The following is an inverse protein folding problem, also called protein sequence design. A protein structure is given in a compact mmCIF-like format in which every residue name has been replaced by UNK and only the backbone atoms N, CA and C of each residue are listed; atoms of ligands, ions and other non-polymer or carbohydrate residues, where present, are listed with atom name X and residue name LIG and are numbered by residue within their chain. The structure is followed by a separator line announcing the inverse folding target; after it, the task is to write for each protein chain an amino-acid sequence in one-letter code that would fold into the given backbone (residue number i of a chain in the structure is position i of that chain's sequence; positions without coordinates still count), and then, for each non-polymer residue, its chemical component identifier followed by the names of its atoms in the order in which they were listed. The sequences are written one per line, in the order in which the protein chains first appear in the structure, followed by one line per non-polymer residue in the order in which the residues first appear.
data_IF_642217285042
#
_entry.id   IF_642217285042
#
_cell.length_a   1.000
_cell.length_b   1.000
_cell.length_c   1.000
_cell.angle_alpha   90.00
_cell.angle_beta   90.00
_cell.angle_gamma   90.00
#
_symmetry.space_group_name_H-M   'P 1'
#
loop_
_entity.id
_entity.type
_entity.pdbx_description
1 polymer ?
#
# COMPACT_ATOMS: atom_id res chain seq x y z
N UNK A 1 -77.51 -8.99 -5.29
CA UNK A 1 -76.61 -8.98 -4.26
C UNK A 1 -76.62 -10.42 -4.15
N UNK A 2 -74.95 -10.75 -4.60
CA UNK A 2 -74.84 -12.22 -4.83
C UNK A 2 -73.75 -12.65 -3.19
N UNK A 3 -73.96 -13.15 -2.25
CA UNK A 3 -73.61 -13.62 -0.83
C UNK A 3 -73.23 -14.91 -1.21
N UNK A 4 -72.02 -14.98 -0.53
CA UNK A 4 -71.22 -16.08 -0.38
C UNK A 4 -71.11 -16.27 1.00
N UNK A 5 -71.27 -17.19 1.72
CA UNK A 5 -71.41 -17.77 3.19
C UNK A 5 -69.64 -19.15 2.66
N UNK A 6 -68.36 -18.38 2.91
CA UNK A 6 -67.26 -18.93 3.06
C UNK A 6 -66.44 -19.80 4.03
N UNK A 7 -65.41 -20.68 4.12
CA UNK A 7 -65.09 -21.24 5.21
C UNK A 7 -63.80 -20.19 6.02
N UNK A 8 -64.96 -19.22 6.96
CA UNK A 8 -64.20 -18.47 7.73
C UNK A 8 -64.26 -17.17 7.37
N UNK A 9 -64.96 -16.70 6.50
CA UNK A 9 -65.12 -15.87 5.38
C UNK A 9 -66.68 -15.57 4.81
N UNK A 10 -66.73 -14.46 4.77
CA UNK A 10 -68.13 -14.13 3.88
C UNK A 10 -67.74 -13.10 3.00
N UNK A 11 -68.50 -13.16 1.94
CA UNK A 11 -68.23 -11.97 1.01
C UNK A 11 -69.87 -12.02 0.31
N UNK A 12 -69.42 -10.54 0.08
CA UNK A 12 -71.21 -10.00 -0.39
C UNK A 12 -70.69 -9.03 -1.24
N UNK A 13 -71.58 -8.79 -2.64
CA UNK A 13 -71.43 -8.26 -3.74
C UNK A 13 -72.65 -6.94 -4.16
N UNK A 14 -72.21 -5.75 -3.97
CA UNK A 14 -73.36 -4.84 -4.04
C UNK A 14 -73.28 -4.39 -6.06
N UNK A 15 -72.62 -4.77 -6.43
CA UNK A 15 -72.58 -4.24 -7.87
C UNK A 15 -71.75 -2.93 -8.50
N UNK A 16 -71.17 -2.61 -6.97
CA UNK A 16 -69.95 -1.61 -7.13
C UNK A 16 -68.59 -2.10 -6.24
N UNK A 17 -68.24 -2.89 -5.02
CA UNK A 17 -67.58 -3.59 -4.49
C UNK A 17 -68.09 -4.64 -4.00
N UNK A 18 -66.87 -5.57 -3.62
CA UNK A 18 -66.87 -6.92 -3.12
C UNK A 18 -66.62 -6.62 -1.62
N UNK A 19 -67.09 -6.38 -0.43
CA UNK A 19 -67.05 -6.80 0.94
C UNK A 19 -66.40 -8.09 1.43
N UNK A 20 -65.16 -8.32 1.83
CA UNK A 20 -65.35 -9.65 2.26
C UNK A 20 -64.99 -9.28 3.77
N UNK A 21 -65.67 -10.58 4.78
CA UNK A 21 -65.34 -10.26 6.22
C UNK A 21 -64.96 -11.35 6.81
N UNK A 22 -63.34 -11.23 7.31
CA UNK A 22 -63.44 -12.19 8.21
C UNK A 22 -64.12 -12.76 9.63
N UNK A 23 -65.04 -14.11 9.36
CA UNK A 23 -65.67 -14.46 10.51
C UNK A 23 -64.59 -15.27 11.44
N UNK A 24 -63.60 -15.59 11.26
CA UNK A 24 -62.66 -16.20 12.33
C UNK A 24 -61.24 -15.36 12.22
N UNK A 25 -60.59 -16.02 13.48
CA UNK A 25 -58.83 -15.43 13.72
C UNK A 25 -58.45 -15.99 12.40
N UNK A 26 -57.99 -17.18 12.24
CA UNK A 26 -57.48 -17.55 10.83
C UNK A 26 -57.84 -16.75 9.85
N UNK A 27 -58.74 -17.04 9.79
CA UNK A 27 -59.38 -16.09 8.28
C UNK A 27 -59.37 -14.41 8.24
N UNK A 28 -59.07 -13.93 9.34
CA UNK A 28 -58.25 -12.28 10.04
C UNK A 28 -56.72 -12.35 9.06
N UNK A 29 -56.17 -13.44 9.71
CA UNK A 29 -54.85 -13.86 9.07
C UNK A 29 -54.33 -13.68 7.70
N UNK A 30 -55.32 -14.41 7.54
CA UNK A 30 -55.29 -14.46 5.85
C UNK A 30 -56.10 -13.50 5.32
N UNK A 31 -56.85 -12.91 5.66
CA UNK A 31 -57.11 -11.41 4.85
C UNK A 31 -56.26 -9.98 5.13
N UNK A 32 -55.76 -10.34 6.19
CA UNK A 32 -54.66 -9.06 7.06
C UNK A 32 -56.09 -8.33 7.54
N UNK A 33 -57.11 -8.53 7.45
CA UNK A 33 -57.88 -7.62 8.07
C UNK A 33 -59.34 -8.39 8.80
N UNK A 34 -60.07 -7.85 9.84
CA UNK A 34 -61.57 -7.72 9.75
C UNK A 34 -62.10 -7.86 8.80
N UNK A 35 -62.46 -6.83 7.77
CA UNK A 35 -63.03 -6.50 6.77
C UNK A 35 -62.16 -5.80 5.46
N UNK A 36 -62.77 -6.34 4.61
CA UNK A 36 -61.95 -5.74 3.32
C UNK A 36 -62.81 -5.17 1.98
N UNK A 37 -62.92 -4.29 1.62
CA UNK A 37 -63.65 -3.31 0.47
C UNK A 37 -62.74 -3.60 -0.42
N UNK A 38 -63.40 -4.37 -1.92
CA UNK A 38 -62.44 -4.42 -3.30
C UNK A 38 -63.37 -3.37 -3.86
N UNK A 39 -62.93 -2.45 -4.72
CA UNK A 39 -64.16 -1.44 -5.51
C UNK A 39 -63.74 -2.51 -6.94
N UNK A 40 -64.65 -2.43 -7.83
CA UNK A 40 -64.87 -3.47 -9.01
C UNK A 40 -63.59 -2.93 -10.02
N UNK A 41 -63.36 -1.65 -9.87
CA UNK A 41 -62.71 -0.72 -11.13
C UNK A 41 -60.93 -1.71 -10.36
N UNK A 42 -60.79 -2.01 -9.18
CA UNK A 42 -59.45 -2.68 -8.95
C UNK A 42 -58.93 -3.95 -9.22
N UNK A 43 -60.13 -4.79 -10.11
CA UNK A 43 -60.21 -6.06 -9.81
C UNK A 43 -59.33 -6.16 -11.21
N UNK A 44 -58.46 -6.88 -11.29
CA UNK A 44 -57.27 -7.01 -12.67
C UNK A 44 -57.68 -8.69 -13.11
N UNK A 45 -58.04 -9.42 -12.02
CA UNK A 45 -58.30 -10.60 -12.58
C UNK A 45 -59.24 -11.55 -11.53
N UNK A 46 -59.70 -12.02 -12.02
CA UNK A 46 -61.17 -13.15 -11.29
C UNK A 46 -60.89 -14.81 -11.60
N UNK A 47 -60.68 -15.50 -10.53
CA UNK A 47 -60.83 -17.13 -10.89
C UNK A 47 -62.10 -17.48 -9.79
N UNK A 48 -62.21 -18.86 -10.56
CA UNK A 48 -63.11 -19.61 -10.08
C UNK A 48 -62.71 -20.61 -9.70
N UNK A 49 -62.78 -21.31 -8.92
CA UNK A 49 -62.13 -23.39 -8.50
C UNK A 49 -63.47 -23.63 -7.79
N UNK A 50 -64.37 -24.88 -8.73
CA UNK A 50 -65.33 -25.51 -8.35
C UNK A 50 -64.54 -26.07 -7.29
N UNK A 51 -65.50 -26.73 -6.13
CA UNK A 51 -65.42 -27.74 -4.78
C UNK A 51 -65.31 -29.23 -5.03
N UNK A 52 -64.34 -29.63 -4.70
CA UNK A 52 -63.86 -31.51 -5.19
C UNK A 52 -64.55 -31.94 -3.96
N UNK A 53 -64.33 -33.60 -3.63
CA UNK A 53 -64.78 -34.34 -2.36
C UNK A 53 -63.23 -34.08 -1.77
N UNK A 54 -62.39 -33.45 -2.53
CA UNK A 54 -61.04 -33.77 -1.79
C UNK A 54 -60.38 -32.34 -1.66
N UNK A 55 -61.26 -31.37 -2.50
CA UNK A 55 -60.30 -29.58 -2.44
C UNK A 55 -61.88 -28.38 -2.36
N UNK A 56 -61.88 -27.56 -1.27
CA UNK A 56 -62.66 -26.59 -0.71
C UNK A 56 -62.34 -25.69 -2.53
N UNK A 57 -63.44 -25.25 -2.65
CA UNK A 57 -63.65 -24.47 -4.08
C UNK A 57 -63.21 -23.16 -3.39
N UNK A 58 -62.79 -21.84 -4.23
CA UNK A 58 -62.35 -20.64 -4.18
C UNK A 58 -62.84 -19.63 -5.55
N UNK A 59 -63.08 -18.52 -4.80
CA UNK A 59 -63.15 -17.38 -5.74
C UNK A 59 -62.11 -16.52 -5.56
N UNK A 60 -61.30 -16.25 -6.31
CA UNK A 60 -59.78 -15.44 -6.16
C UNK A 60 -59.73 -13.95 -7.18
N UNK A 61 -59.71 -13.29 -6.26
CA UNK A 61 -59.87 -11.68 -6.46
C UNK A 61 -58.43 -11.14 -7.09
N UNK A 62 -57.59 -10.70 -7.52
CA UNK A 62 -56.63 -10.17 -8.07
C UNK A 62 -56.51 -8.56 -7.98
N UNK A 63 -56.03 -7.67 -7.04
CA UNK A 63 -55.96 -6.17 -7.46
C UNK A 63 -54.44 -5.84 -6.88
N UNK A 64 -54.22 -4.25 -7.11
CA UNK A 64 -52.93 -3.82 -7.24
C UNK A 64 -52.22 -4.42 -5.76
N UNK A 65 -53.20 -4.49 -4.33
CA UNK A 65 -52.61 -4.71 -3.48
C UNK A 65 -52.24 -6.25 -3.37
N UNK A 66 -53.11 -7.16 -4.06
CA UNK A 66 -52.34 -8.86 -4.13
C UNK A 66 -53.24 -9.20 -4.40
N UNK A 67 -53.29 -10.57 -3.94
CA UNK A 67 -54.33 -11.82 -4.01
C UNK A 67 -55.57 -11.89 -3.02
N UNK A 68 -56.72 -11.85 -3.20
CA UNK A 68 -57.55 -11.99 -1.55
C UNK A 68 -58.72 -13.48 -2.57
N UNK A 69 -58.23 -14.42 -1.31
CA UNK A 69 -59.11 -16.08 -2.09
C UNK A 69 -60.37 -16.07 -1.23
N UNK A 70 -61.31 -16.50 -1.52
CA UNK A 70 -62.50 -16.41 -0.99
C UNK A 70 -62.95 -18.39 -0.71
N UNK A 71 -62.30 -18.96 0.09
CA UNK A 71 -62.71 -20.58 0.20
C UNK A 71 -63.72 -20.54 0.73
N UNK A 72 -64.60 -21.47 -0.27
CA UNK A 72 -66.31 -22.07 0.67
C UNK A 72 -65.92 -23.93 -0.46
N UNK A 73 -67.00 -24.08 0.68
CA UNK A 73 -67.33 -25.70 0.50
C UNK A 73 -68.43 -26.42 -0.63
N UNK A 74 -68.30 -27.38 -0.77
CA UNK A 74 -69.24 -27.79 -2.14
C UNK A 74 -70.73 -27.40 -1.80
N UNK A 75 -71.20 -27.27 -0.64
CA UNK A 75 -72.76 -27.02 -0.51
C UNK A 75 -72.96 -25.13 -1.27
N UNK A 76 -71.85 -24.56 -0.95
CA UNK A 76 -71.93 -23.43 -1.56
C UNK A 76 -71.14 -22.99 -2.51
N UNK A 77 -71.09 -24.13 -3.64
CA UNK A 77 -70.38 -23.96 -4.96
C UNK A 77 -71.57 -23.33 -5.91
N UNK A 78 -72.50 -23.44 -6.07
CA UNK A 78 -73.55 -22.35 -6.67
C UNK A 78 -73.48 -20.82 -6.32
N UNK A 79 -73.68 -20.73 -5.11
CA UNK A 79 -73.00 -19.34 -4.91
C UNK A 79 -71.85 -18.54 -4.94
N UNK A 80 -70.97 -19.42 -4.73
CA UNK A 80 -69.32 -19.36 -5.34
C UNK A 80 -68.75 -19.07 -6.78
N UNK A 81 -70.02 -19.60 -7.73
CA UNK A 81 -70.53 -19.65 -8.82
C UNK A 81 -71.05 -18.33 -9.14
N UNK A 82 -72.35 -18.41 -8.75
CA UNK A 82 -72.90 -16.77 -8.94
C UNK A 82 -71.96 -15.42 -8.68
N UNK A 83 -71.16 -15.50 -7.56
CA UNK A 83 -70.48 -14.37 -7.22
C UNK A 83 -69.75 -14.33 -8.15
N UNK A 84 -69.18 -15.67 -8.67
CA UNK A 84 -67.53 -15.15 -10.30
C UNK A 84 -68.32 -14.45 -10.94
N UNK A 85 -69.45 -15.07 -11.64
CA UNK A 85 -70.32 -14.10 -12.72
C UNK A 85 -70.68 -13.01 -12.42
N UNK A 86 -71.05 -12.66 -11.41
CA UNK A 86 -71.19 -11.13 -11.24
C UNK A 86 -69.99 -10.33 -10.89
N UNK A 87 -68.84 -10.62 -10.83
CA UNK A 87 -67.87 -9.89 -10.37
C UNK A 87 -66.88 -10.06 -11.85
N UNK A 88 -66.89 -11.03 -12.43
CA UNK A 88 -66.75 -11.46 -14.16
C UNK A 88 -67.60 -9.76 -14.80
N UNK A 89 -69.00 -10.01 -14.70
CA UNK A 89 -69.40 -9.27 -15.45
C UNK A 89 -69.56 -7.57 -15.05
N UNK A 90 -69.06 -7.07 -13.82
CA UNK A 90 -68.56 -6.33 -13.51
C UNK A 90 -67.73 -5.28 -13.60
N UNK A 91 -66.37 -6.43 -13.66
CA UNK A 91 -64.97 -5.86 -13.56
C UNK A 91 -64.79 -6.02 -15.39
N UNK A 92 -65.58 -6.41 -16.18
CA UNK A 92 -65.19 -6.38 -17.57
C UNK A 92 -63.61 -7.04 -18.28
N UNK A 93 -62.98 -7.87 -16.51
CA UNK A 93 -61.77 -8.41 -17.07
C UNK A 93 -62.02 -9.93 -17.56
N UNK A 94 -61.30 -10.31 -18.66
CA UNK A 94 -60.67 -11.28 -19.38
C UNK A 94 -60.79 -12.57 -18.73
N UNK A 95 -62.10 -13.57 -18.83
CA UNK A 95 -61.65 -14.76 -17.48
C UNK A 95 -60.77 -15.43 -18.26
N UNK A 96 -59.68 -15.32 -19.39
CA UNK A 96 -58.60 -15.83 -19.43
C UNK A 96 -57.08 -16.17 -18.47
N UNK A 97 -57.25 -14.45 -17.96
CA UNK A 97 -56.20 -13.84 -17.14
C UNK A 97 -56.09 -14.05 -15.94
N UNK A 98 -55.12 -15.46 -15.22
CA UNK A 98 -54.80 -15.98 -14.44
C UNK A 98 -54.18 -15.34 -13.18
N UNK A 99 -55.10 -14.63 -11.90
CA UNK A 99 -54.82 -14.50 -10.92
C UNK A 99 -53.24 -15.21 -10.39
N UNK A 100 -51.89 -14.04 -10.12
CA UNK A 100 -51.03 -14.29 -9.95
C UNK A 100 -50.17 -13.06 -9.10
N UNK A 101 -49.27 -13.39 -8.27
CA UNK A 101 -48.78 -12.63 -7.00
C UNK A 101 -48.98 -13.08 -5.82
N UNK A 102 -48.44 -12.32 -4.44
CA UNK A 102 -48.54 -12.71 -3.16
C UNK A 102 -49.68 -12.61 -2.75
N UNK A 103 -50.16 -13.27 -1.49
CA UNK A 103 -51.49 -12.15 -0.92
C UNK A 103 -51.23 -11.22 -0.38
N UNK A 104 -53.07 -10.69 -0.63
CA UNK A 104 -52.49 -9.38 -0.20
C UNK A 104 -52.55 -8.41 0.83
N UNK A 105 -51.84 -9.55 2.47
CA UNK A 105 -51.50 -9.36 3.55
C UNK A 105 -49.70 -9.17 3.96
N UNK A 106 -49.19 -10.40 2.65
CA UNK A 106 -47.81 -10.06 2.86
C UNK A 106 -47.38 -8.80 2.76
N UNK A 107 -47.97 -8.52 0.86
CA UNK A 107 -48.02 -6.76 0.68
C UNK A 107 -47.45 -5.58 1.45
N UNK A 108 -49.14 -5.23 2.34
CA UNK A 108 -48.98 -4.45 2.81
C UNK A 108 -48.46 -4.33 3.75
N UNK A 109 -48.18 -5.27 4.74
CA UNK A 109 -47.35 -5.51 6.15
C UNK A 109 -45.85 -5.06 5.99
N UNK A 110 -45.67 -5.21 5.10
CA UNK A 110 -43.95 -5.38 4.42
C UNK A 110 -43.74 -3.50 3.97
N UNK A 111 -44.51 -3.24 3.15
CA UNK A 111 -44.26 -1.71 2.63
C UNK A 111 -44.34 -0.59 3.85
N UNK A 112 -45.36 -0.65 4.71
CA UNK A 112 -45.75 0.13 5.29
C UNK A 112 -44.33 0.12 6.49
N UNK A 113 -44.18 -0.74 7.41
CA UNK A 113 -43.29 -0.91 8.25
C UNK A 113 -42.03 -0.56 8.25
N UNK A 114 -41.39 -0.92 6.61
CA UNK A 114 -40.27 -0.51 6.24
C UNK A 114 -39.83 0.66 6.07
N UNK A 115 -40.87 1.83 5.46
CA UNK A 115 -41.23 3.41 5.42
C UNK A 115 -40.73 4.23 6.69
N UNK A 116 -41.67 3.59 7.68
CA UNK A 116 -41.53 3.76 8.83
C UNK A 116 -40.04 3.95 9.74
N UNK A 117 -39.49 2.82 9.72
CA UNK A 117 -38.47 2.65 10.35
C UNK A 117 -37.37 3.56 9.24
N UNK A 118 -37.23 3.60 8.19
CA UNK A 118 -36.08 4.08 7.34
C UNK A 118 -36.36 5.77 7.89
N UNK A 119 -37.50 6.22 7.33
CA UNK A 119 -37.47 7.92 8.07
C UNK A 119 -37.05 7.83 9.83
N UNK A 120 -37.52 7.43 10.75
CA UNK A 120 -37.16 7.52 12.16
C UNK A 120 -35.59 6.86 12.06
N UNK A 121 -35.25 6.37 11.30
CA UNK A 121 -33.79 5.92 11.41
C UNK A 121 -33.04 7.18 10.38
N UNK A 122 -33.17 8.08 9.74
CA UNK A 122 -32.49 9.05 8.74
C UNK A 122 -33.19 10.75 9.97
N UNK A 123 -33.62 10.46 10.36
CA UNK A 123 -33.71 11.70 11.56
C UNK A 123 -33.02 11.35 12.75
N UNK A 124 -32.82 10.16 13.29
CA UNK A 124 -31.96 10.24 14.38
C UNK A 124 -30.24 10.00 13.77
N UNK A 125 -29.97 9.99 12.68
CA UNK A 125 -28.65 9.80 11.55
C UNK A 125 -28.28 11.56 11.80
N UNK A 126 -29.31 12.54 11.27
CA UNK A 126 -29.30 13.98 11.29
C UNK A 126 -29.04 14.55 12.13
N UNK A 127 -29.80 14.42 13.64
CA UNK A 127 -29.75 14.53 14.95
C UNK A 127 -28.20 14.51 15.12
N UNK A 128 -27.66 13.47 15.53
CA UNK A 128 -26.44 12.95 15.39
C UNK A 128 -25.04 13.69 14.82
N UNK A 129 -25.70 13.39 13.43
CA UNK A 129 -24.38 14.48 12.68
C UNK A 129 -24.47 15.83 12.75
N UNK A 130 -25.70 16.43 13.06
CA UNK A 130 -25.70 17.81 13.68
C UNK A 130 -24.87 18.18 14.75
N UNK A 131 -25.50 17.69 15.80
CA UNK A 131 -24.40 17.38 17.20
C UNK A 131 -22.96 17.35 17.26
N UNK A 132 -22.49 16.49 16.37
CA UNK A 132 -21.09 16.16 15.91
C UNK A 132 -20.40 17.25 15.46
N UNK A 133 -21.12 18.18 14.29
CA UNK A 133 -20.88 18.85 13.74
C UNK A 133 -20.74 20.14 14.54
N UNK A 134 -21.68 20.36 15.25
CA UNK A 134 -21.81 21.23 16.46
C UNK A 134 -19.99 21.37 17.65
N UNK A 135 -20.44 20.21 17.95
CA UNK A 135 -18.86 19.46 18.83
C UNK A 135 -17.93 19.89 18.07
N UNK A 136 -17.19 19.69 16.81
CA UNK A 136 -16.30 19.84 15.91
C UNK A 136 -16.22 20.91 16.16
N UNK A 137 -17.14 21.87 15.20
CA UNK A 137 -16.90 23.15 15.33
C UNK A 137 -16.34 23.85 16.51
N UNK A 138 -17.06 23.93 17.47
CA UNK A 138 -16.65 24.51 18.89
C UNK A 138 -15.06 24.04 19.22
N UNK A 139 -14.97 22.37 19.03
CA UNK A 139 -13.52 22.37 19.29
C UNK A 139 -12.54 22.63 18.21
N UNK A 140 -12.77 22.89 17.23
CA UNK A 140 -12.06 23.72 16.27
C UNK A 140 -11.92 25.01 16.42
N UNK A 141 -12.82 26.04 17.03
CA UNK A 141 -12.56 27.27 17.14
C UNK A 141 -11.83 27.16 17.96
N UNK A 142 -12.26 26.11 19.39
CA UNK A 142 -10.82 26.52 20.70
C UNK A 142 -9.76 26.03 20.16
N UNK A 143 -9.63 24.83 19.24
CA UNK A 143 -7.95 24.44 19.06
C UNK A 143 -7.43 25.51 17.96
N UNK A 144 -8.49 26.62 17.16
CA UNK A 144 -7.85 27.99 16.48
C UNK A 144 -7.34 28.38 17.01
N UNK A 145 -8.22 28.88 18.12
CA UNK A 145 -8.04 30.28 19.10
C UNK A 145 -6.52 29.53 20.47
N UNK A 146 -6.22 28.52 20.49
CA UNK A 146 -5.24 28.15 21.10
C UNK A 146 -4.19 28.23 20.04
N UNK A 147 -4.25 27.71 18.99
CA UNK A 147 -2.97 27.55 17.90
C UNK A 147 -2.40 29.17 17.29
N UNK A 148 -3.40 29.87 17.19
CA UNK A 148 -3.31 31.61 17.25
C UNK A 148 -2.51 32.12 18.78
N UNK A 149 -3.07 31.86 19.57
CA UNK A 149 -2.04 32.08 20.47
C UNK A 149 -0.95 31.54 20.97
N UNK A 150 -0.64 30.42 20.98
CA UNK A 150 0.61 30.01 20.70
C UNK A 150 1.40 30.08 19.39
N UNK A 151 1.20 30.75 17.73
CA UNK A 151 1.82 31.23 17.48
C UNK A 151 2.11 32.57 17.55
N UNK A 152 1.23 33.39 18.25
CA UNK A 152 1.53 35.01 18.68
C UNK A 152 2.83 35.00 19.82
N UNK A 153 2.57 33.94 20.59
CA UNK A 153 3.86 33.91 21.87
C UNK A 153 5.10 33.17 21.23
N UNK A 154 5.15 31.63 19.84
CA UNK A 154 6.05 31.97 19.58
C UNK A 154 6.86 32.95 18.37
N UNK A 155 6.43 34.04 18.15
CA UNK A 155 6.15 34.75 16.73
C UNK A 155 7.18 35.91 17.92
N UNK A 156 6.56 35.98 19.17
CA UNK A 156 7.08 37.31 19.89
C UNK A 156 8.27 36.42 20.54
N UNK A 157 8.51 35.41 20.73
CA UNK A 157 9.88 34.80 21.27
C UNK A 157 11.31 34.44 20.04
N UNK A 158 10.30 34.96 18.60
CA UNK A 158 11.19 34.78 17.75
C UNK A 158 12.09 36.39 17.22
N UNK A 159 10.99 36.87 17.61
CA UNK A 159 11.04 38.97 17.11
C UNK A 159 12.63 38.91 18.71
N UNK A 160 12.25 38.26 19.99
CA UNK A 160 13.22 38.91 20.94
C UNK A 160 14.58 37.59 20.42
N UNK A 161 14.55 36.66 20.19
CA UNK A 161 15.78 35.77 19.73
C UNK A 161 16.59 36.78 18.52
N UNK A 162 15.53 37.41 17.65
CA UNK A 162 16.11 37.78 16.53
C UNK A 162 17.19 38.95 16.77
N UNK A 163 16.08 39.95 17.64
CA UNK A 163 17.11 41.03 17.99
C UNK A 163 18.11 40.64 19.46
N UNK A 164 17.86 39.71 19.67
CA UNK A 164 19.45 39.18 20.41
C UNK A 164 20.58 38.94 19.39
N UNK A 165 20.42 38.14 18.62
CA UNK A 165 20.85 37.26 17.75
C UNK A 165 21.73 38.77 17.08
N UNK A 166 20.83 40.09 16.19
CA UNK A 166 21.01 41.07 15.83
C UNK A 166 22.24 41.95 16.94
N UNK A 167 21.96 41.87 18.35
CA UNK A 167 22.65 42.66 18.67
C UNK A 167 23.79 41.60 19.21
N UNK A 168 24.58 40.01 19.35
CA UNK A 168 25.43 39.37 19.19
C UNK A 168 26.07 39.45 17.67
N UNK A 169 25.65 39.60 16.77
CA UNK A 169 26.78 40.05 15.56
C UNK A 169 26.76 41.61 15.05
N UNK A 170 25.84 42.30 15.99
CA UNK A 170 26.72 43.69 15.86
C UNK A 170 28.10 43.78 16.91
N UNK A 171 27.43 42.86 18.02
CA UNK A 171 28.86 42.93 18.60
C UNK A 171 30.27 42.49 18.07
N UNK A 172 29.81 41.41 17.29
CA UNK A 172 30.70 40.71 16.59
C UNK A 172 31.38 41.28 15.76
N UNK A 173 31.14 41.84 15.46
CA UNK A 173 31.25 42.77 13.58
C UNK A 173 32.33 43.82 14.58
N UNK A 174 31.69 44.65 15.78
CA UNK A 174 32.47 45.84 16.42
C UNK A 174 33.95 45.18 16.79
N UNK A 175 33.78 44.05 17.26
CA UNK A 175 35.04 43.25 17.87
C UNK A 175 35.80 42.44 16.26
N UNK A 176 35.36 42.37 15.29
CA UNK A 176 36.05 42.38 13.92
C UNK A 176 36.80 43.27 13.49
N UNK A 177 36.23 44.66 13.51
CA UNK A 177 36.34 45.66 12.97
C UNK A 177 37.42 46.72 13.69
N UNK A 178 37.60 46.56 15.36
CA UNK A 178 38.37 46.81 16.97
C UNK A 178 39.95 46.14 16.41
N UNK A 179 39.64 44.49 15.59
CA UNK A 179 40.96 43.78 15.13
C UNK A 179 41.81 44.58 13.89
N UNK A 180 41.21 44.48 13.14
CA UNK A 180 41.38 45.43 11.60
C UNK A 180 42.33 46.50 11.38
N UNK A 181 41.28 47.40 12.22
CA UNK A 181 41.69 49.02 12.57
C UNK A 181 43.36 48.80 14.33
N UNK A 182 43.72 47.74 14.08
CA UNK A 182 44.97 47.43 14.92
C UNK A 182 45.09 48.47 16.43
N UNK A 183 43.86 48.94 17.19
CA UNK A 183 43.69 49.26 18.32
C UNK A 183 43.81 47.87 18.88
N UNK A 184 43.38 46.54 18.34
CA UNK A 184 43.64 45.65 19.83
C UNK A 184 44.94 45.19 20.01
N UNK A 185 45.81 45.65 20.57
CA UNK A 185 47.50 45.23 20.64
C UNK A 185 47.50 43.61 21.52
N UNK A 186 46.83 43.26 22.29
CA UNK A 186 46.99 42.36 23.19
C UNK A 186 45.54 41.50 23.44
N UNK A 187 45.92 40.35 22.41
CA UNK A 187 44.72 39.28 22.75
C UNK A 187 45.01 38.28 23.45
N UNK A 188 44.48 38.69 24.53
CA UNK A 188 44.73 37.65 25.68
C UNK A 188 43.73 36.55 25.59
N UNK A 189 44.75 35.36 25.64
CA UNK A 189 44.35 33.90 25.49
C UNK A 189 44.00 33.46 26.47
N UNK A 190 42.97 34.14 26.89
CA UNK A 190 42.24 33.58 28.32
C UNK A 190 40.23 34.01 27.79
N UNK A 191 40.31 34.77 27.02
CA UNK A 191 38.17 34.59 26.31
C UNK A 191 38.21 33.20 26.45
N UNK A 192 37.35 32.71 26.99
CA UNK A 192 36.54 31.54 26.53
C UNK A 192 36.33 31.62 24.97
N UNK A 193 36.91 30.31 24.52
CA UNK A 193 36.33 30.68 22.59
C UNK A 193 35.00 30.19 22.84
N UNK A 194 33.56 31.38 22.04
CA UNK A 194 32.42 30.67 22.28
C UNK A 194 32.26 29.38 21.62
N UNK A 195 31.37 28.15 22.61
CA UNK A 195 31.05 27.18 21.93
C UNK A 195 30.80 26.64 20.73
N UNK A 196 30.31 27.63 20.09
CA UNK A 196 29.67 28.18 18.39
C UNK A 196 30.87 27.91 17.66
N UNK A 197 31.78 28.64 18.05
CA UNK A 197 33.24 28.85 17.01
C UNK A 197 33.70 27.30 17.07
N UNK A 198 33.92 26.76 17.80
CA UNK A 198 34.46 25.33 18.17
C UNK A 198 33.83 24.08 17.44
N UNK A 199 32.63 24.54 17.56
CA UNK A 199 31.74 23.46 16.53
C UNK A 199 32.19 23.40 15.24
N UNK A 200 32.13 24.57 14.56
CA UNK A 200 32.28 24.89 13.05
C UNK A 200 33.90 24.26 12.86
N UNK A 201 34.95 25.02 13.47
CA UNK A 201 36.02 24.39 13.46
C UNK A 201 36.10 23.29 13.11
N UNK A 202 35.74 21.97 14.77
CA UNK A 202 35.86 20.59 14.21
C UNK A 202 35.25 19.94 13.04
N UNK A 203 33.85 20.96 12.82
CA UNK A 203 33.56 20.28 11.74
C UNK A 203 33.78 20.46 10.20
N UNK A 204 34.74 21.53 10.09
CA UNK A 204 35.91 21.84 9.29
C UNK A 204 36.89 20.91 9.33
N UNK A 205 37.42 20.47 10.26
CA UNK A 205 38.56 19.70 10.13
C UNK A 205 37.66 18.41 10.31
N UNK A 206 37.50 17.65 10.38
CA UNK A 206 36.30 16.44 9.88
C UNK A 206 36.08 16.38 8.37
N UNK A 207 35.73 17.63 7.83
CA UNK A 207 35.44 17.16 6.48
C UNK A 207 36.61 17.29 5.96
N UNK A 208 37.62 18.27 5.79
CA UNK A 208 38.67 18.09 5.02
C UNK A 208 39.57 16.81 5.51
N UNK A 209 39.45 16.11 7.05
CA UNK A 209 40.17 14.61 6.92
C UNK A 209 39.67 13.53 5.66
N UNK A 210 38.11 13.96 5.72
CA UNK A 210 36.93 13.30 5.09
C UNK A 210 37.45 13.10 3.54
N UNK A 211 37.49 14.19 3.10
CA UNK A 211 37.93 14.56 1.86
C UNK A 211 39.48 14.32 1.23
N UNK A 212 40.55 14.33 2.61
CA UNK A 212 41.41 13.54 2.30
C UNK A 212 41.67 12.01 2.04
N UNK A 213 40.56 10.98 3.03
CA UNK A 213 40.46 10.08 2.58
C UNK A 213 40.09 9.33 1.19
N UNK A 214 38.96 10.78 0.62
CA UNK A 214 38.39 10.33 -0.38
C UNK A 214 39.19 10.30 -1.61
N UNK A 215 40.31 11.15 -1.36
CA UNK A 215 41.09 11.47 -2.39
C UNK A 215 41.94 9.96 -2.65
N UNK A 216 42.63 9.61 -1.27
CA UNK A 216 43.10 8.23 -1.40
C UNK A 216 42.17 7.03 -1.69
N UNK A 217 41.12 7.12 -1.62
CA UNK A 217 40.01 6.25 -2.54
C UNK A 217 39.26 4.96 -0.91
N UNK A 218 39.75 5.87 0.16
CA UNK A 218 39.57 5.13 1.78
C UNK A 218 38.02 5.59 1.77
N UNK A 219 37.47 4.38 1.48
CA UNK A 219 35.66 4.72 1.19
C UNK A 219 34.98 5.07 2.84
N UNK A 220 35.42 3.34 3.75
CA UNK A 220 35.20 3.12 4.94
C UNK A 220 35.92 4.76 5.91
N UNK A 221 36.67 5.13 5.66
CA UNK A 221 37.08 6.04 6.60
C UNK A 221 36.77 7.41 6.38
N UNK A 222 36.37 7.43 5.35
CA UNK A 222 35.57 9.07 4.31
C UNK A 222 34.59 9.29 5.06
N UNK A 223 33.53 7.93 5.04
CA UNK A 223 32.24 7.47 5.36
C UNK A 223 32.01 7.93 7.35
N UNK A 224 32.87 7.40 7.78
CA UNK A 224 33.01 7.52 9.16
C UNK A 224 33.41 8.63 9.71
N UNK A 225 33.89 9.70 9.13
CA UNK A 225 34.19 11.15 9.23
C UNK A 225 33.27 12.03 8.36
N UNK A 226 32.39 11.55 7.82
CA UNK A 226 31.55 12.39 7.39
C UNK A 226 30.09 12.21 8.81
N UNK A 227 29.63 10.95 9.09
CA UNK A 227 29.15 10.63 10.06
C UNK A 227 29.29 11.16 11.50
N UNK A 228 30.91 11.14 11.80
CA UNK A 228 31.47 11.63 12.93
C UNK A 228 30.95 13.53 12.77
N UNK A 229 30.88 14.23 11.89
CA UNK A 229 30.57 15.57 11.63
C UNK A 229 29.24 15.78 11.59
N UNK A 230 28.48 14.66 11.18
CA UNK A 230 26.83 15.06 11.19
C UNK A 230 26.61 14.88 12.50
N UNK A 231 26.93 13.56 13.48
CA UNK A 231 27.04 13.51 15.17
C UNK A 231 26.92 14.79 15.64
N UNK A 232 28.55 15.78 15.62
CA UNK A 232 28.80 16.70 16.20
C UNK A 232 28.07 17.67 15.86
N UNK A 233 27.48 17.99 14.65
CA UNK A 233 26.24 18.69 14.16
C UNK A 233 24.94 18.73 14.78
N UNK A 234 24.95 17.08 15.27
CA UNK A 234 23.52 17.31 16.02
C UNK A 234 23.41 17.17 17.01
N UNK A 235 24.54 17.44 17.82
CA UNK A 235 24.91 17.05 19.29
C UNK A 235 24.98 18.61 19.86
N UNK A 236 26.06 18.66 18.93
CA UNK A 236 26.61 20.57 19.42
C UNK A 236 26.55 21.10 18.59
N UNK A 237 26.10 21.37 17.66
CA UNK A 237 25.66 22.42 16.56
C UNK A 237 24.55 22.78 16.52
N UNK A 238 22.99 22.58 16.85
CA UNK A 238 21.50 22.41 16.51
C UNK A 238 21.50 22.32 15.17
N UNK A 239 20.25 23.15 14.80
CA UNK A 239 19.76 23.54 13.52
C UNK A 239 20.79 24.25 12.38
N UNK A 240 21.29 25.05 12.48
CA UNK A 240 21.91 26.33 11.93
C UNK A 240 23.39 24.96 11.16
N UNK A 241 24.42 24.21 12.18
CA UNK A 241 25.20 23.53 11.62
C UNK A 241 24.98 22.31 11.18
N UNK A 242 23.85 21.89 10.98
CA UNK A 242 23.72 20.53 10.59
C UNK A 242 23.01 21.32 9.15
N UNK A 243 22.57 22.26 8.70
CA UNK A 243 22.27 22.94 7.77
C UNK A 243 23.71 23.27 6.61
N UNK A 244 24.35 23.83 7.34
CA UNK A 244 25.64 24.43 6.99
C UNK A 244 26.61 23.48 6.49
N UNK A 245 26.76 21.91 7.29
CA UNK A 245 27.29 20.74 7.19
C UNK A 245 26.82 20.24 5.89
N UNK A 246 25.40 20.33 5.71
CA UNK A 246 24.80 19.41 4.11
C UNK A 246 25.02 20.56 3.29
N UNK A 247 25.40 21.71 2.95
CA UNK A 247 25.15 23.01 2.27
C UNK A 247 27.35 22.83 1.93
N UNK A 248 27.96 22.69 2.82
CA UNK A 248 29.31 22.22 2.68
C UNK A 248 29.89 20.80 2.39
N UNK A 249 28.96 19.50 2.37
CA UNK A 249 28.90 18.40 1.68
C UNK A 249 28.73 18.06 0.36
N UNK A 250 27.38 19.24 0.01
CA UNK A 250 26.84 19.38 -1.40
C UNK A 250 28.01 19.93 -2.05
N UNK A 251 28.50 21.39 -1.79
CA UNK A 251 29.34 21.77 -2.19
C UNK A 251 31.20 21.29 -2.46
N UNK A 252 31.02 20.62 -1.58
CA UNK A 252 32.68 19.54 -1.65
C UNK A 252 32.31 18.09 -2.49
N UNK A 253 31.17 17.67 -2.93
CA UNK A 253 30.71 16.32 -3.91
C UNK A 253 30.32 17.47 -5.11
N UNK A 254 30.28 18.56 -5.37
CA UNK A 254 29.83 19.20 -6.83
C UNK A 254 31.60 19.84 -7.19
N UNK A 255 32.49 19.78 -6.32
CA UNK A 255 33.88 20.00 -6.37
C UNK A 255 34.96 18.75 -6.72
N UNK A 256 34.08 17.57 -6.66
CA UNK A 256 34.55 16.48 -6.17
C UNK A 256 35.79 16.11 -5.72
N UNK A 257 35.59 16.96 -4.57
CA UNK A 257 36.84 16.88 -3.42
C UNK A 257 35.98 15.41 -2.69
N UNK A 258 34.93 15.76 -2.44
CA UNK A 258 33.87 14.14 -1.80
C UNK A 258 33.40 13.31 -3.03
N UNK A 259 33.35 11.85 -2.92
CA UNK A 259 32.95 10.99 -3.53
C UNK A 259 31.91 11.57 -4.47
N UNK A 260 31.10 11.35 -6.21
CA UNK A 260 30.76 11.58 -6.49
C UNK A 260 29.96 10.60 -7.67
N UNK A 261 30.51 9.05 -7.56
CA UNK A 261 30.27 8.35 -8.51
C UNK A 261 29.76 7.21 -7.37
N UNK A 262 28.95 7.04 -6.42
CA UNK A 262 28.61 6.25 -5.93
C UNK A 262 26.45 6.73 -5.99
N UNK A 263 26.35 5.29 -6.42
CA UNK A 263 24.71 5.66 -6.27
C UNK A 263 24.41 5.27 -5.42
N UNK A 264 22.87 6.02 -4.96
CA UNK A 264 22.17 4.98 -3.73
C UNK A 264 21.10 4.32 -4.71
N UNK A 265 21.22 2.75 -4.39
CA UNK A 265 20.71 1.64 -4.55
C UNK A 265 19.20 1.67 -4.09
N UNK A 266 19.34 2.21 -2.51
CA UNK A 266 18.12 1.81 -1.81
C UNK A 266 18.12 1.67 -0.32
N UNK A 267 16.92 1.85 0.72
CA UNK A 267 17.05 1.48 2.12
C UNK A 267 15.88 0.19 2.04
N UNK A 268 17.06 -0.52 3.54
CA UNK A 268 16.05 -1.58 3.35
C UNK A 268 15.74 -1.49 5.13
N UNK A 269 14.24 -1.21 5.23
CA UNK A 269 13.79 -0.57 6.56
C UNK A 269 13.23 -2.15 7.63
N UNK A 270 13.89 -2.89 8.79
CA UNK A 270 12.80 -3.84 9.39
C UNK A 270 11.48 -3.51 9.49
N UNK A 271 11.01 -4.24 9.66
CA UNK A 271 9.20 -4.40 9.91
C UNK A 271 8.65 -3.85 11.30
N UNK A 272 8.05 -2.68 11.39
CA UNK A 272 7.57 -1.66 12.22
C UNK A 272 7.17 -2.95 13.60
N UNK A 273 7.41 -2.37 15.32
CA UNK A 273 7.56 -3.81 15.73
C UNK A 273 5.91 -3.76 15.96
N UNK A 274 4.76 -2.80 15.36
CA UNK A 274 3.56 -3.38 15.37
C UNK A 274 3.06 -4.16 14.50
N UNK A 275 3.55 -4.37 13.48
CA UNK A 275 3.16 -5.30 12.45
C UNK A 275 3.68 -6.33 12.97
N UNK A 276 5.03 -6.95 13.31
CA UNK A 276 5.13 -8.32 14.34
C UNK A 276 4.33 -8.49 15.28
N UNK A 277 4.19 -7.61 16.17
CA UNK A 277 3.37 -7.62 17.29
C UNK A 277 1.94 -8.47 16.60
N UNK A 278 1.22 -7.95 15.59
CA UNK A 278 0.03 -8.51 15.31
C UNK A 278 0.33 -10.13 14.59
N UNK A 279 1.52 -10.06 13.98
CA UNK A 279 1.44 -11.85 13.33
C UNK A 279 1.98 -12.76 14.36
N UNK A 280 2.48 -12.54 15.13
CA UNK A 280 3.31 -13.35 16.19
C UNK A 280 2.62 -14.09 17.35
N UNK A 281 1.39 -13.41 17.77
CA UNK A 281 0.85 -13.67 19.10
C UNK A 281 2.10 -14.19 20.10
N UNK A 282 2.90 -13.14 20.44
CA UNK A 282 3.55 -12.92 21.91
C UNK A 282 4.63 -13.46 22.18
N UNK A 283 4.84 -14.99 21.76
CA UNK A 283 5.87 -16.00 21.96
C UNK A 283 6.89 -16.21 21.25
N UNK A 284 7.18 -15.73 19.65
CA UNK A 284 8.03 -16.11 19.58
C UNK A 284 9.57 -14.68 19.51
N UNK A 285 10.63 -14.49 20.57
CA UNK A 285 11.44 -13.98 20.54
C UNK A 285 12.17 -13.42 18.94
N UNK A 286 12.11 -12.95 18.59
CA UNK A 286 12.73 -12.45 16.93
C UNK A 286 14.31 -12.15 17.57
N UNK A 287 15.11 -12.85 16.72
CA UNK A 287 16.71 -12.05 16.94
C UNK A 287 16.38 -10.59 16.27
N UNK A 288 17.31 -9.78 16.83
CA UNK A 288 17.75 -8.50 16.53
C UNK A 288 18.71 -8.54 15.77
N UNK A 289 17.60 -8.15 14.13
CA UNK A 289 18.50 -7.99 13.29
C UNK A 289 18.54 -6.14 13.24
N UNK A 290 19.87 -5.89 12.38
CA UNK A 290 19.50 -4.50 11.79
C UNK A 290 18.57 -3.64 11.75
N UNK A 291 18.49 -2.46 12.29
CA UNK A 291 16.56 -1.84 12.12
C UNK A 291 16.73 -1.08 10.44
N UNK A 292 17.81 -1.21 10.22
CA UNK A 292 17.92 -0.28 8.84
C UNK A 292 19.13 -0.64 8.62
N UNK A 293 19.37 -0.78 6.77
CA UNK A 293 20.66 -0.84 5.82
C UNK A 293 20.36 -0.35 5.21
N UNK A 294 21.11 0.80 4.73
CA UNK A 294 21.11 1.76 3.65
C UNK A 294 22.50 1.67 2.80
N UNK A 295 21.79 1.83 1.30
CA UNK A 295 22.48 0.50 0.30
C UNK A 295 22.90 1.46 -1.17
N UNK A 296 24.45 1.58 -1.09
CA UNK A 296 24.67 2.15 -2.31
C UNK A 296 26.00 1.40 -3.21
N UNK A 297 26.06 1.96 -4.24
CA UNK A 297 26.84 0.76 -5.48
C UNK A 297 28.14 0.80 -5.06
N UNK A 298 28.81 1.17 -4.13
CA UNK A 298 29.98 0.95 -3.54
C UNK A 298 29.96 0.26 -2.06
N UNK A 299 29.20 0.26 -0.99
CA UNK A 299 28.78 0.22 0.16
C UNK A 299 27.68 0.33 1.00
N UNK A 300 27.81 -0.44 2.06
CA UNK A 300 26.92 -0.85 3.18
C UNK A 300 26.78 -0.10 4.03
N UNK A 301 25.94 0.72 4.69
CA UNK A 301 25.63 1.69 6.08
C UNK A 301 24.70 1.06 6.48
N UNK A 302 24.67 1.00 8.24
CA UNK A 302 24.14 0.45 8.90
C UNK A 302 24.36 1.68 10.08
N UNK A 303 23.84 1.54 11.41
CA UNK A 303 23.62 2.70 12.25
C UNK A 303 25.18 2.62 12.58
N UNK A 304 25.85 1.70 12.93
CA UNK A 304 27.20 1.53 13.85
C UNK A 304 28.35 1.47 12.59
N UNK A 305 27.97 1.26 11.63
CA UNK A 305 29.09 0.56 10.73
C UNK A 305 28.58 0.51 9.07
N UNK A 306 30.13 0.80 8.51
CA UNK A 306 30.19 1.00 6.59
C UNK A 306 30.67 -0.26 6.45
N UNK A 307 30.79 -0.91 5.55
CA UNK A 307 31.00 -1.58 5.00
C UNK A 307 31.78 -1.82 3.30
N UNK A 308 32.01 -2.37 2.45
CA UNK A 308 32.27 -2.29 1.46
C UNK A 308 32.01 -3.10 0.19
N UNK A 309 31.05 -3.14 -0.59
CA UNK A 309 30.60 -4.34 -1.86
C UNK A 309 31.86 -4.40 -1.98
N UNK A 310 32.46 -5.61 -1.94
CA UNK A 310 33.58 -6.30 -2.72
C UNK A 310 33.48 -7.40 -3.46
N UNK A 311 34.21 -8.20 -4.01
CA UNK A 311 33.60 -9.44 -4.44
C UNK A 311 33.19 -10.75 -3.90
N UNK A 312 33.00 -10.60 -2.57
CA UNK A 312 32.72 -11.24 -1.77
C UNK A 312 31.55 -11.45 -1.00
N UNK A 313 31.28 -9.87 -1.12
CA UNK A 313 29.75 -9.70 -1.20
C UNK A 313 28.55 -10.09 -1.64
N UNK A 314 27.48 -10.55 -1.06
CA UNK A 314 26.05 -11.55 -1.25
C UNK A 314 25.28 -11.12 -0.30
N UNK A 315 23.88 -10.82 -0.97
CA UNK A 315 22.51 -10.41 -0.79
C UNK A 315 21.52 -11.63 -1.07
N UNK A 316 20.80 -11.68 -0.32
CA UNK A 316 19.37 -12.57 -0.32
C UNK A 316 18.25 -12.46 0.40
N UNK A 317 17.86 -12.40 -0.46
CA UNK A 317 16.46 -12.35 0.40
C UNK A 317 15.34 -13.61 0.84
N UNK A 318 14.99 -14.07 2.32
CA UNK A 318 14.29 -15.42 2.33
C UNK A 318 12.70 -14.91 2.42
N UNK A 319 11.88 -16.14 2.18
CA UNK A 319 10.80 -15.87 2.56
C UNK A 319 10.52 -17.30 3.02
N UNK A 320 10.16 -17.25 4.74
CA UNK A 320 9.66 -18.09 5.32
C UNK A 320 8.89 -18.26 6.03
N UNK A 321 7.46 -19.44 6.14
CA UNK A 321 6.79 -19.30 7.10
C UNK A 321 5.40 -19.65 5.94
N UNK A 322 4.18 -19.85 6.41
CA UNK A 322 2.84 -20.12 5.66
C UNK A 322 1.62 -19.10 6.26
N UNK A 323 0.77 -18.51 5.19
CA UNK A 323 -0.66 -17.89 5.44
C UNK A 323 -1.46 -18.96 5.80
N UNK A 324 -2.12 -19.03 6.73
CA UNK A 324 -3.06 -19.60 6.89
C UNK A 324 -4.60 -19.09 7.07
N UNK A 325 -5.25 -19.10 6.36
CA UNK A 325 -6.77 -18.18 5.94
C UNK A 325 -7.66 -19.08 6.80
N UNK A 326 -7.82 -19.73 7.89
CA UNK A 326 -9.14 -20.14 8.80
C UNK A 326 -10.56 -19.20 8.16
N UNK A 327 -11.51 -20.07 7.55
CA UNK A 327 -12.49 -19.54 7.54
C UNK A 327 -13.35 -20.05 8.58
N UNK A 328 -13.64 -20.28 10.08
CA UNK A 328 -14.71 -20.37 10.32
C UNK A 328 -15.88 -19.75 10.68
N UNK A 329 -17.20 -20.79 9.96
CA UNK A 329 -18.62 -20.87 10.00
C UNK A 329 -18.36 -20.25 11.88
N UNK A 330 -19.16 -18.89 11.67
CA UNK A 330 -19.54 -18.44 12.99
C UNK A 330 -20.95 -18.98 13.29
N UNK A 331 -21.13 -20.31 14.06
CA UNK A 331 -22.54 -20.74 14.49
C UNK A 331 -22.92 -20.27 15.85
N UNK A 332 -22.21 -18.76 15.84
CA UNK A 332 -22.54 -18.35 17.39
C UNK A 332 -23.42 -16.84 16.82
N UNK A 333 -24.28 -16.96 16.08
CA UNK A 333 -25.59 -16.46 15.73
C UNK A 333 -26.54 -17.49 15.95
N UNK A 334 -26.60 -18.86 15.79
CA UNK A 334 -27.85 -19.78 15.80
C UNK A 334 -28.10 -19.74 17.81
N UNK A 335 -27.54 -19.70 18.38
CA UNK A 335 -27.92 -19.67 19.51
C UNK A 335 -28.24 -18.90 20.68
N UNK A 336 -28.35 -17.44 20.20
CA UNK A 336 -29.07 -16.78 21.09
C UNK A 336 -30.66 -15.65 20.12
N UNK A 337 -30.90 -16.58 19.02
CA UNK A 337 -32.29 -16.57 18.74
C UNK A 337 -32.64 -17.99 18.66
N UNK A 338 -32.48 -18.88 19.12
CA UNK A 338 -32.97 -20.61 18.95
C UNK A 338 -34.47 -19.62 19.70
N UNK A 339 -35.49 -20.36 18.59
CA UNK A 339 -36.85 -19.86 18.41
C UNK A 339 -37.41 -20.44 19.45
N UNK A 340 -38.84 -19.72 19.88
CA UNK A 340 -39.84 -20.30 20.10
C UNK A 340 -40.36 -21.52 18.87
N UNK A 341 -41.03 -22.37 19.13
CA UNK A 341 -41.18 -23.43 18.40
C UNK A 341 -41.88 -22.64 17.14
N UNK A 342 -41.90 -22.13 16.10
CA UNK A 342 -41.99 -21.67 14.86
C UNK A 342 -41.82 -20.57 13.84
N UNK A 343 -40.54 -20.05 14.28
CA UNK A 343 -40.65 -18.88 13.19
C UNK A 343 -39.52 -19.28 11.93
N UNK A 344 -39.58 -19.28 11.05
CA UNK A 344 -38.96 -19.00 9.78
C UNK A 344 -38.28 -19.10 9.47
N UNK A 345 -37.08 -19.50 9.21
CA UNK A 345 -35.60 -19.14 8.96
C UNK A 345 -35.43 -18.31 7.97
N UNK A 346 -34.71 -16.88 8.63
CA UNK A 346 -34.03 -16.25 7.57
C UNK A 346 -33.02 -16.13 7.33
N UNK A 347 -32.72 -17.18 6.20
CA UNK A 347 -31.34 -17.30 5.09
C UNK A 347 -30.58 -15.73 5.10
N UNK A 348 -30.29 -15.30 6.07
CA UNK A 348 -29.59 -13.75 5.89
C UNK A 348 -28.15 -13.63 6.38
N UNK A 349 -27.19 -13.76 5.67
CA UNK A 349 -25.99 -12.96 6.29
C UNK A 349 -25.12 -13.93 7.29
N UNK A 350 -25.13 -15.11 7.23
CA UNK A 350 -23.88 -15.34 7.89
C UNK A 350 -22.12 -15.00 7.49
N UNK A 351 -21.87 -13.94 8.35
CA UNK A 351 -20.51 -13.13 7.83
C UNK A 351 -19.78 -13.82 8.83
N UNK A 352 -18.93 -14.99 7.63
CA UNK A 352 -18.06 -15.54 8.04
C UNK A 352 -16.72 -15.14 8.51
N UNK A 353 -16.59 -14.98 9.70
CA UNK A 353 -14.90 -14.95 10.23
C UNK A 353 -14.00 -15.19 9.78
N UNK A 354 -13.32 -14.37 8.80
CA UNK A 354 -11.99 -14.53 7.83
C UNK A 354 -10.95 -14.35 9.26
N UNK A 355 -10.35 -15.61 10.26
CA UNK A 355 -9.13 -15.37 10.64
C UNK A 355 -7.91 -15.74 9.76
N UNK A 356 -7.40 -14.79 9.54
CA UNK A 356 -6.22 -14.85 9.07
C UNK A 356 -5.08 -14.93 9.42
N UNK A 357 -4.27 -15.79 10.04
CA UNK A 357 -2.80 -15.94 10.73
C UNK A 357 -1.80 -16.29 9.62
N UNK A 358 -1.09 -15.24 9.93
CA UNK A 358 -0.15 -14.96 9.12
C UNK A 358 1.33 -15.23 9.52
N UNK A 359 2.12 -16.40 9.14
CA UNK A 359 3.21 -17.03 10.11
C UNK A 359 4.20 -16.42 8.93
N UNK A 360 4.23 -15.82 8.09
CA UNK A 360 5.27 -15.65 6.78
C UNK A 360 6.50 -14.81 8.03
N UNK A 361 7.30 -14.67 7.60
CA UNK A 361 8.53 -14.01 7.88
C UNK A 361 9.93 -13.44 6.54
N UNK A 362 9.87 -11.84 6.22
CA UNK A 362 10.75 -12.13 5.08
C UNK A 362 12.15 -11.80 5.78
N UNK A 363 13.13 -11.88 5.93
CA UNK A 363 14.69 -12.05 6.11
C UNK A 363 15.37 -11.43 4.90
N UNK A 364 15.89 -10.17 5.09
CA UNK A 364 17.08 -9.63 3.56
C UNK A 364 18.02 -9.61 4.50
N UNK A 365 19.09 -10.50 3.96
CA UNK A 365 20.28 -10.93 4.25
C UNK A 365 21.60 -10.32 3.88
N UNK A 366 22.56 -9.99 4.21
CA UNK A 366 23.37 -9.56 3.13
C UNK A 366 24.97 -9.48 3.94
N UNK A 367 25.92 -9.83 3.46
CA UNK A 367 27.22 -9.86 3.97
C UNK A 367 28.50 -10.29 3.18
N UNK A 368 29.39 -9.81 3.68
CA UNK A 368 31.03 -10.13 3.06
C UNK A 368 31.54 -11.00 4.04
N UNK A 369 33.27 -10.70 3.37
CA UNK A 369 34.50 -11.53 4.50
C UNK A 369 34.10 -11.19 5.55
N UNK A 370 33.64 -11.70 6.85
CA UNK A 370 33.94 -11.39 8.32
C UNK A 370 32.62 -10.49 8.61
N UNK A 371 31.62 -10.49 7.94
CA UNK A 371 30.91 -9.39 8.53
C UNK A 371 29.25 -9.76 7.61
N UNK A 372 28.37 -9.88 7.82
CA UNK A 372 27.05 -10.06 7.93
C UNK A 372 25.75 -9.39 8.67
N UNK A 373 24.90 -8.70 7.59
CA UNK A 373 23.87 -7.92 8.45
C UNK A 373 22.76 -8.76 8.02
N UNK A 374 21.47 -8.44 8.88
CA UNK A 374 19.85 -9.30 8.94
C UNK A 374 18.87 -8.65 9.25
N UNK A 375 18.01 -7.93 8.20
CA UNK A 375 16.89 -7.10 8.39
C UNK A 375 15.73 -8.16 7.72
N UNK A 376 15.03 -7.66 9.14
CA UNK A 376 13.08 -8.53 9.17
C UNK A 376 12.31 -7.82 8.37
N UNK A 377 12.34 -7.70 6.92
CA UNK A 377 11.13 -7.42 6.33
C UNK A 377 9.55 -7.84 6.49
N UNK A 378 8.67 -6.76 6.13
CA UNK A 378 7.54 -7.17 6.44
C UNK A 378 7.40 -8.19 4.79
N UNK A 379 6.30 -9.42 4.99
CA UNK A 379 6.80 -10.23 3.70
C UNK A 379 5.90 -9.79 2.31
N UNK A 380 5.16 -8.80 2.54
CA UNK A 380 4.69 -8.15 1.54
C UNK A 380 4.94 -7.50 0.65
N UNK A 381 6.45 -6.65 0.96
CA UNK A 381 7.13 -5.59 0.57
C UNK A 381 8.28 -6.13 0.59
N UNK A 382 8.29 -7.60 -0.28
CA UNK A 382 9.96 -8.12 -0.44
C UNK A 382 10.26 -7.51 -1.78
N UNK A 383 9.43 -7.27 -2.73
CA UNK A 383 9.99 -6.47 -4.25
C UNK A 383 11.27 -6.16 -4.06
N UNK A 384 11.26 -4.88 -3.57
CA UNK A 384 12.14 -3.83 -3.31
C UNK A 384 13.56 -4.31 -2.71
N UNK A 385 13.30 -4.88 -1.62
CA UNK A 385 14.82 -5.75 -1.26
C UNK A 385 15.23 -7.00 -2.21
N UNK A 386 14.54 -7.79 -3.05
CA UNK A 386 14.69 -8.30 -3.54
C UNK A 386 15.70 -7.81 -4.91
N UNK A 387 15.13 -6.31 -5.31
CA UNK A 387 15.83 -5.84 -6.54
C UNK A 387 16.84 -5.18 -5.92
N UNK A 388 17.18 -4.84 -4.79
CA UNK A 388 18.35 -3.87 -3.71
C UNK A 388 19.74 -5.07 -4.08
N UNK A 389 19.08 -6.25 -3.55
CA UNK A 389 20.02 -7.54 -3.28
C UNK A 389 20.34 -8.16 -4.90
N UNK A 390 19.48 -7.88 -5.83
CA UNK A 390 20.11 -8.24 -7.28
C UNK A 390 21.23 -7.35 -7.57
N UNK A 391 21.30 -5.94 -7.28
CA UNK A 391 21.94 -4.67 -7.46
C UNK A 391 23.20 -5.17 -6.99
N UNK A 392 23.24 -5.30 -5.56
CA UNK A 392 24.64 -5.29 -4.81
C UNK A 392 25.06 -6.88 -5.09
N UNK A 393 24.55 -7.96 -5.22
CA UNK A 393 25.56 -8.92 -5.98
C UNK A 393 25.83 -8.35 -7.68
N UNK A 394 25.34 -7.71 -8.33
CA UNK A 394 25.57 -7.16 -9.72
C UNK A 394 26.94 -6.51 -9.82
N UNK A 395 26.96 -5.18 -8.61
CA UNK A 395 27.99 -4.69 -7.84
C UNK A 395 29.54 -5.58 -7.65
N UNK A 396 28.97 -6.21 -6.61
CA UNK A 396 29.87 -7.61 -6.28
C UNK A 396 30.30 -8.04 -7.67
N UNK A 397 29.80 -9.10 -8.87
CA UNK A 397 30.34 -9.35 -9.83
C UNK A 397 31.03 -8.38 -10.32
N UNK A 398 30.91 -7.03 -10.57
CA UNK A 398 31.81 -6.36 -11.51
C UNK A 398 33.11 -5.78 -10.89
N UNK A 399 33.07 -6.11 -9.32
CA UNK A 399 34.23 -5.66 -8.23
C UNK A 399 34.97 -6.90 -8.50
N UNK A 400 34.40 -8.21 -8.96
CA UNK A 400 35.19 -9.35 -8.89
C UNK A 400 36.03 -9.39 -10.24
N UNK A 401 34.91 -8.99 -11.40
CA UNK A 401 35.77 -8.53 -12.81
C UNK A 401 37.09 -7.42 -12.41
N UNK A 402 37.03 -6.39 -12.16
CA UNK A 402 37.76 -5.43 -11.96
C UNK A 402 38.83 -6.24 -11.09
N UNK A 403 38.34 -6.60 -10.02
CA UNK A 403 39.71 -7.00 -9.53
C UNK A 403 40.11 -8.70 -10.40
N UNK A 404 40.09 -9.38 -10.72
CA UNK A 404 40.54 -10.12 -11.54
C UNK A 404 40.83 -9.56 -12.89
N UNK A 405 40.94 -9.17 -13.91
CA UNK A 405 41.58 -8.10 -14.85
C UNK A 405 42.62 -7.03 -13.94
N UNK A 406 42.69 -6.81 -12.98
CA UNK A 406 43.95 -5.47 -11.92
C UNK A 406 44.72 -7.41 -11.84
N UNK A 407 44.86 -8.70 -11.02
CA UNK A 407 45.71 -9.57 -11.41
C UNK A 407 46.09 -10.06 -12.62
N UNK A 408 45.33 -10.08 -13.54
CA UNK A 408 45.87 -10.26 -15.03
C UNK A 408 47.17 -9.82 -15.40
N UNK A 409 48.32 -10.29 -15.47
CA UNK A 409 49.70 -10.16 -15.56
C UNK A 409 49.14 -9.06 -16.89
N UNK A 410 50.41 -8.12 -17.07
CA UNK A 410 50.17 -7.19 -18.28
C UNK A 410 50.34 -7.97 -19.24
N UNK A 411 49.85 -8.55 -20.45
CA UNK A 411 49.79 -9.35 -21.46
C UNK A 411 51.45 -8.74 -21.93
N UNK A 412 52.39 -9.98 -22.08
CA UNK A 412 53.65 -10.06 -22.88
C UNK A 412 53.24 -9.55 -23.87
N UNK A 413 53.76 -8.03 -24.66
CA UNK A 413 53.45 -7.67 -26.17
C UNK A 413 53.92 -8.86 -26.75
N UNK A 414 53.25 -10.10 -27.56
CA UNK A 414 54.30 -11.06 -28.49
C UNK A 414 55.42 -9.96 -28.84
N UNK A 415 56.29 -10.61 -28.40
CA UNK A 415 57.55 -10.69 -28.97
C UNK A 415 57.53 -10.72 -30.68
N UNK A 416 58.28 -9.18 -31.11
CA UNK A 416 57.95 -9.24 -32.78
C UNK A 416 58.94 -10.39 -33.00
N UNK A 417 58.43 -11.53 -34.03
CA UNK A 417 59.33 -12.47 -34.18
C UNK A 417 60.48 -12.13 -34.93
N UNK A 418 61.69 -12.05 -34.17
CA UNK A 418 63.06 -12.19 -34.64
C UNK A 418 62.87 -13.24 -36.28
N UNK A 419 62.95 -12.88 -37.62
CA UNK A 419 63.29 -13.60 -38.54
C UNK A 419 64.46 -14.91 -38.27
N UNK A 420 64.55 -15.61 -38.28
CA UNK A 420 65.76 -16.41 -38.32
C UNK A 420 66.53 -16.11 -39.21
N UNK A 421 68.14 -15.94 -39.25
CA UNK A 421 68.77 -15.82 -40.51
C UNK A 421 69.23 -16.37 -41.79
N UNK A 422 68.30 -15.99 -42.41
CA UNK A 422 68.10 -17.21 -43.89
C UNK A 422 69.09 -17.84 -44.31
N UNK A 423 69.65 -18.72 -44.32
CA UNK A 423 70.32 -20.04 -44.54
C UNK A 423 71.19 -19.07 -46.06
N UNK A 424 72.00 -18.52 -46.28
CA UNK A 424 72.29 -18.17 -47.68
C UNK A 424 72.01 -18.90 -48.78
N UNK A 425 72.23 -19.97 -48.58
CA UNK A 425 71.34 -21.30 -49.95
C UNK A 425 70.05 -20.94 -50.18
N UNK A 426 69.22 -20.76 -48.94
CA UNK A 426 67.52 -20.64 -49.23
C UNK A 426 67.46 -19.44 -49.74
N UNK A 427 68.39 -18.15 -49.86
CA UNK A 427 68.34 -17.06 -50.80
C UNK A 427 68.62 -16.93 -51.77
N UNK A 428 69.43 -17.46 -52.27
CA UNK A 428 70.32 -17.89 -54.13
C UNK A 428 68.89 -18.74 -54.23
N UNK A 429 68.44 -19.71 -54.32
CA UNK A 429 67.35 -20.37 -54.75
C UNK A 429 66.25 -19.86 -55.06
N UNK A 430 65.67 -18.68 -53.85
CA UNK A 430 64.88 -17.78 -54.05
C UNK A 430 65.31 -16.89 -55.34
N UNK A 431 66.62 -16.02 -55.02
CA UNK A 431 66.86 -15.54 -56.26
C UNK A 431 66.78 -15.91 -57.45
N UNK A 432 67.48 -17.35 -57.41
CA UNK A 432 67.06 -17.94 -59.15
C UNK A 432 65.89 -18.27 -59.52
N UNK A 433 64.97 -18.75 -58.71
CA UNK A 433 63.65 -18.79 -58.73
C UNK A 433 62.57 -17.12 -59.30
N UNK A 434 62.92 -16.16 -58.94
CA UNK A 434 62.53 -14.73 -59.44
C UNK A 434 63.30 -14.69 -60.85
N UNK A 435 64.69 -15.02 -60.94
CA UNK A 435 65.28 -14.83 -62.19
C UNK A 435 63.94 -15.66 -62.92
N UNK A 436 64.18 -16.83 -63.32
CA UNK A 436 63.14 -17.45 -63.88
C UNK A 436 62.04 -17.63 -64.09
N UNK A 437 61.43 -16.73 -63.09
CA UNK A 437 60.37 -16.03 -63.28
C UNK A 437 59.92 -14.78 -64.01
N UNK A 438 60.93 -14.36 -64.64
CA UNK A 438 61.28 -12.92 -65.37
C UNK A 438 61.10 -11.68 -64.24
N UNK A 439 61.26 -12.44 -63.27
CA UNK A 439 60.63 -11.07 -62.00
C UNK A 439 61.84 -10.01 -61.94
N UNK A 440 62.98 -10.49 -61.97
CA UNK A 440 64.59 -9.83 -62.09
C UNK A 440 64.99 -10.10 -63.26
N UNK A 441 66.08 -8.73 -63.88
CA UNK A 441 66.94 -9.37 -64.45
C UNK A 441 68.39 -9.96 -64.29
N UNK A 442 68.80 -10.94 -65.85
CA UNK A 442 69.92 -11.81 -65.05
C UNK A 442 70.78 -10.30 -64.29
N UNK A 443 71.13 -9.39 -64.66
CA UNK A 443 72.12 -8.23 -64.47
C UNK A 443 71.68 -8.05 -62.77
N UNK A 444 70.51 -7.46 -62.47
CA UNK A 444 69.99 -7.66 -61.19
C UNK A 444 70.26 -8.59 -59.97
N UNK A 445 69.95 -9.81 -60.19
CA UNK A 445 70.23 -11.05 -59.77
C UNK A 445 71.74 -11.31 -59.39
N UNK A 446 72.52 -10.89 -60.50
CA UNK A 446 74.19 -11.30 -60.20
C UNK A 446 74.40 -9.82 -59.08
N UNK A 447 74.20 -8.85 -58.83
CA UNK A 447 74.06 -7.89 -57.76
C UNK A 447 74.04 -8.04 -56.67
N UNK A 448 72.78 -8.62 -56.53
CA UNK A 448 71.94 -9.11 -54.92
C UNK A 448 72.74 -10.29 -54.75
N UNK A 449 72.86 -11.16 -55.99
CA UNK A 449 74.03 -12.37 -55.78
C UNK A 449 75.61 -12.34 -54.81
N UNK A 450 76.33 -11.26 -55.46
CA UNK A 450 77.39 -10.79 -54.62
C UNK A 450 76.94 -9.80 -53.13
N UNK A 451 76.00 -9.41 -52.98
CA UNK A 451 75.27 -8.56 -51.90
C UNK A 451 75.26 -10.31 -50.49
N UNK A 452 75.01 -11.33 -51.41
CA UNK A 452 74.47 -12.53 -50.23
C UNK A 452 75.75 -13.05 -50.21
N UNK A 453 76.80 -12.94 -51.02
CA UNK A 453 77.93 -14.17 -50.52
C UNK A 453 78.98 -13.04 -50.08
N UNK A 454 79.09 -11.77 -49.73
CA UNK A 454 80.19 -11.29 -49.26
C UNK A 454 81.34 -10.50 -50.81
#
# INVERSE_FOLDING_TARGET
MSELSGYGMKAAFDGTALVVTATSAVARGALGTKERIIPVAEISAVRFRPATLLKNGAVTVQTSAGITAVRFLGKAQQSGRALYEELLAASGVDPAVEPSGPLANEAAVTLRGKVEALERAKERTAERAEAQRRQFSSEREEMTAEWNAAAADRRAGRDDAKAQKTAEAAASAAVVAAFADGTLTEFRKTAEVPPEVLVYSRLHDLLDAAAAHAAKGEIVDEERLLRSAAEVARVDGGRAARKALTARIQRMTAERRLRVDSKFLGVVSAENGFSQVGRKGGLLKVAFGEKKVTVYSDRILTASEVQLIDQYTSAQVYLDGQELVTTRPTLTRMALLAPLPGSALIPGLALQKKEKADSRQGEFQVGGRGWSYRVMVHPDQLSNPRAIAEQINRHANEAADRAAERRRPPAVKPATPVPPAADVLTQLERLQALVASGALTQEEADTLKRGILG
#
